data_IF_212036137768
#
_entry.id   IF_212036137768
#
_cell.length_a   1.000
_cell.length_b   1.000
_cell.length_c   1.000
_cell.angle_alpha   90.00
_cell.angle_beta   90.00
_cell.angle_gamma   90.00
#
_symmetry.space_group_name_H-M   'P 1'
#
loop_
_entity.id
_entity.type
_entity.pdbx_description
1 polymer ?
#
# COMPACT_ATOMS: atom_id res chain seq x y z
N UNK A 1 -2.49 -11.52 14.98
CA UNK A 1 -3.14 -10.19 14.43
C UNK A 1 -3.35 -8.86 15.26
N UNK A 2 -3.10 -8.92 16.88
CA UNK A 2 -2.60 -7.40 17.27
C UNK A 2 -0.95 -6.75 16.96
N UNK A 3 -0.07 -8.02 16.80
CA UNK A 3 1.28 -7.52 16.39
C UNK A 3 0.93 -6.85 14.86
N UNK A 4 0.19 -7.40 13.91
CA UNK A 4 -0.26 -6.96 12.57
C UNK A 4 -0.59 -6.07 12.39
N UNK A 5 -1.34 -5.65 13.26
CA UNK A 5 -2.22 -4.10 13.19
C UNK A 5 -0.64 -3.00 13.61
N UNK A 6 -0.26 -3.42 14.92
CA UNK A 6 1.09 -2.33 15.42
C UNK A 6 2.29 -2.45 14.17
N UNK A 7 2.51 -3.34 13.53
CA UNK A 7 3.28 -3.25 12.64
C UNK A 7 2.82 -2.49 11.13
N UNK A 8 1.25 -2.34 10.77
CA UNK A 8 1.02 -1.59 10.13
C UNK A 8 0.97 -0.31 10.19
N UNK A 9 0.96 0.46 11.72
CA UNK A 9 0.55 1.49 12.63
C UNK A 9 2.42 2.17 12.41
N UNK A 10 3.31 1.42 12.54
CA UNK A 10 4.30 1.66 12.94
C UNK A 10 5.25 1.96 11.13
N UNK A 11 5.08 1.57 10.20
CA UNK A 11 5.24 1.32 8.96
C UNK A 11 4.29 2.39 8.01
N UNK A 12 3.27 2.98 8.71
CA UNK A 12 2.46 3.72 8.24
C UNK A 12 3.11 5.94 8.83
N UNK A 13 3.42 5.43 10.19
CA UNK A 13 4.21 6.64 10.98
C UNK A 13 5.24 6.83 9.87
N UNK A 14 6.69 6.24 9.66
CA UNK A 14 7.29 5.93 9.22
C UNK A 14 7.25 7.00 6.89
N UNK A 15 6.52 6.50 6.96
CA UNK A 15 6.01 7.05 5.84
C UNK A 15 5.36 8.41 6.02
N UNK A 16 4.76 8.26 6.86
CA UNK A 16 4.21 9.90 7.20
C UNK A 16 5.71 10.87 7.32
N UNK A 17 6.72 10.25 7.99
CA UNK A 17 7.45 10.93 8.83
C UNK A 17 8.38 11.83 7.53
N UNK A 18 8.00 11.75 6.13
CA UNK A 18 8.65 12.03 4.58
C UNK A 18 8.09 12.85 3.99
N UNK A 19 6.56 12.52 4.60
CA UNK A 19 5.34 13.70 3.71
C UNK A 19 4.95 14.81 4.13
N UNK A 20 5.14 15.94 3.14
CA UNK A 20 4.31 17.08 3.73
C UNK A 20 3.19 18.23 2.74
N UNK A 21 3.29 17.23 1.69
CA UNK A 21 1.53 17.66 1.13
C UNK A 21 0.05 16.63 1.78
N UNK A 22 -1.16 18.12 1.73
CA UNK A 22 -2.43 17.38 2.63
C UNK A 22 -2.50 16.08 1.40
N UNK A 23 -2.41 16.43 0.43
CA UNK A 23 -3.63 15.40 -0.58
C UNK A 23 -2.96 14.29 -0.20
N UNK A 24 -1.36 14.10 -0.10
CA UNK A 24 -0.55 12.90 -0.42
C UNK A 24 -0.54 12.37 1.29
N UNK A 25 -0.95 12.82 2.55
CA UNK A 25 -1.29 12.40 3.85
C UNK A 25 -2.64 11.83 3.52
N UNK A 26 -3.70 12.26 3.18
CA UNK A 26 -4.69 11.55 2.87
C UNK A 26 -4.88 10.68 1.97
N UNK A 27 -4.28 10.16 1.05
CA UNK A 27 -3.95 9.14 -0.15
C UNK A 27 -3.32 8.37 1.08
N UNK A 28 -2.37 8.21 2.12
CA UNK A 28 -1.92 7.32 2.97
C UNK A 28 -2.67 7.03 3.62
N UNK A 29 -3.69 7.65 4.28
CA UNK A 29 -4.24 7.21 4.81
C UNK A 29 -5.39 6.04 4.29
N UNK A 30 -6.26 6.47 3.23
CA UNK A 30 -6.77 6.10 2.68
C UNK A 30 -6.17 4.39 2.65
N UNK A 31 -4.88 4.27 1.76
CA UNK A 31 -4.15 3.09 1.53
C UNK A 31 -4.05 2.08 2.52
N UNK A 32 -3.17 3.21 3.63
CA UNK A 32 -3.23 1.90 5.16
C UNK A 32 -4.64 1.20 5.54
N UNK A 33 -5.90 1.80 5.65
CA UNK A 33 -7.09 1.72 5.97
C UNK A 33 -7.70 0.55 4.85
N UNK A 34 -7.50 0.96 3.68
CA UNK A 34 -7.85 -0.25 2.57
C UNK A 34 -6.82 -1.50 2.85
N UNK A 35 -5.45 -1.52 2.88
CA UNK A 35 -4.66 -2.52 3.40
C UNK A 35 -5.23 -3.39 4.88
N UNK A 36 -5.58 -2.67 5.57
CA UNK A 36 -6.15 -3.16 6.70
C UNK A 36 -7.30 -4.16 6.51
N UNK A 37 -8.24 -3.46 5.96
CA UNK A 37 -9.78 -3.85 5.43
C UNK A 37 -9.30 -5.17 4.18
N UNK A 38 -8.43 -5.27 3.48
CA UNK A 38 -7.72 -6.45 2.67
C UNK A 38 -7.17 -7.50 3.58
N UNK A 39 -6.58 -7.03 4.65
CA UNK A 39 -6.23 -8.21 5.16
C UNK A 39 -7.81 -8.65 6.36
N UNK A 40 -8.78 -8.49 6.09
CA UNK A 40 -10.27 -9.24 6.76
C UNK A 40 -10.88 -9.73 5.77
N UNK A 41 -10.82 -9.14 4.74
CA UNK A 41 -12.04 -9.46 3.70
C UNK A 41 -11.43 -8.93 2.40
N UNK A 42 -12.37 -9.60 1.72
CA UNK A 42 -12.32 -8.80 0.07
C UNK A 42 -12.16 -7.34 0.09
N UNK A 43 -12.47 -6.72 -0.80
CA UNK A 43 -12.58 -4.99 -1.04
C UNK A 43 -13.42 -5.23 -1.80
N UNK A 44 -14.70 -3.89 -1.48
CA UNK A 44 -15.51 -3.77 -2.28
C UNK A 44 -15.33 -3.03 -3.34
N UNK A 45 -16.63 -3.43 -4.34
CA UNK A 45 -16.15 -2.92 -5.66
C UNK A 45 -15.61 -1.02 -5.89
N UNK A 46 -16.40 -0.56 -4.68
CA UNK A 46 -16.27 1.49 -4.48
C UNK A 46 -14.56 1.51 -3.54
N UNK A 47 -14.35 0.12 -2.75
CA UNK A 47 -12.74 0.50 -2.57
C UNK A 47 -11.80 0.09 -3.56
N UNK A 48 -12.28 -0.58 -4.54
CA UNK A 48 -11.52 -0.84 -5.97
C UNK A 48 -11.80 -0.09 -6.93
N UNK A 49 -12.52 0.68 -7.00
CA UNK A 49 -12.85 1.96 -7.94
C UNK A 49 -11.78 3.20 -7.35
N UNK A 50 -12.05 3.36 -5.89
CA UNK A 50 -11.01 4.18 -5.01
C UNK A 50 -9.35 4.37 -5.47
N UNK A 51 -9.02 2.83 -5.34
CA UNK A 51 -7.70 2.47 -5.44
C UNK A 51 -7.21 2.60 -7.35
N UNK A 52 -7.67 2.12 -8.23
CA UNK A 52 -8.12 2.39 -9.18
C UNK A 52 -7.50 4.17 -9.54
N UNK A 53 -8.17 5.16 -9.13
CA UNK A 53 -7.58 6.43 -8.95
C UNK A 53 -6.33 6.80 -8.22
N UNK A 54 -6.02 5.82 -7.47
CA UNK A 54 -4.75 6.25 -6.72
C UNK A 54 -3.52 5.42 -7.75
N UNK A 55 -4.11 4.66 -8.58
CA UNK A 55 -3.23 4.20 -9.34
C UNK A 55 -2.34 5.24 -10.67
N UNK A 56 -3.12 7.14 -10.43
CA UNK A 56 -2.81 7.71 -11.46
C UNK A 56 -1.64 8.27 -10.74
N UNK A 57 -1.56 8.15 -9.71
CA UNK A 57 -0.90 9.39 -9.09
C UNK A 57 0.34 9.37 -9.03
N UNK A 58 1.15 10.62 -8.84
CA UNK A 58 2.68 10.41 -9.51
C UNK A 58 3.67 10.48 -8.34
N UNK A 59 3.18 10.10 -7.17
CA UNK A 59 3.87 9.12 -6.26
C UNK A 59 3.79 7.87 -6.44
N UNK A 60 5.14 7.62 -6.35
CA UNK A 60 5.48 6.01 -6.79
C UNK A 60 5.04 5.25 -5.87
N UNK A 61 5.60 5.29 -4.40
CA UNK A 61 4.80 4.43 -3.27
C UNK A 61 3.35 4.49 -3.44
N UNK A 62 2.61 5.62 -3.62
CA UNK A 62 1.00 5.26 -3.81
C UNK A 62 0.58 4.63 -4.29
N UNK A 63 1.54 4.73 -5.67
CA UNK A 63 1.05 3.77 -7.13
C UNK A 63 1.23 2.76 -6.43
N UNK A 64 2.26 2.11 -6.24
CA UNK A 64 3.17 1.10 -6.25
C UNK A 64 1.91 0.14 -5.22
N UNK A 65 1.19 0.83 -4.06
CA UNK A 65 0.92 0.30 -2.84
C UNK A 65 -0.80 0.53 -3.83
N UNK A 66 -0.96 1.21 -4.62
CA UNK A 66 -2.80 0.85 -4.72
C UNK A 66 -2.93 -0.30 -5.80
N UNK A 67 -1.66 -0.86 -6.61
CA UNK A 67 -1.79 -1.83 -7.45
C UNK A 67 -1.22 -2.95 -6.67
N UNK A 68 -0.55 -3.04 -5.17
CA UNK A 68 -0.75 -4.24 -4.56
C UNK A 68 -2.10 -4.54 -4.24
N UNK A 69 -2.55 -3.51 -3.45
CA UNK A 69 -4.10 -3.44 -2.93
C UNK A 69 -5.21 -4.19 -3.90
N UNK A 70 -5.31 -3.97 -5.44
CA UNK A 70 -5.66 -4.43 -6.62
C UNK A 70 -5.17 -6.22 -7.17
N UNK A 71 -4.20 -6.37 -6.19
CA UNK A 71 -3.71 -7.86 -6.96
C UNK A 71 -3.20 -7.72 -7.83
N UNK A 72 -2.50 -6.79 -8.47
CA UNK A 72 -1.81 -6.37 -9.72
C UNK A 72 -0.62 -6.46 -9.44
N UNK A 73 0.34 -7.06 -9.04
CA UNK A 73 1.98 -7.66 -8.75
C UNK A 73 2.83 -7.22 -9.77
N UNK A 74 2.63 -7.89 -10.46
CA UNK A 74 3.79 -7.47 -11.49
C UNK A 74 3.69 -5.68 -12.18
N UNK A 75 2.56 -5.26 -12.43
CA UNK A 75 2.87 -3.92 -12.35
C UNK A 75 3.85 -3.12 -10.85
N UNK A 76 3.24 -3.57 -9.87
CA UNK A 76 3.46 -2.90 -8.30
C UNK A 76 5.26 -3.23 -8.47
N UNK A 77 5.26 -4.40 -8.83
CA UNK A 77 7.33 -4.69 -9.05
C UNK A 77 7.88 -3.68 -10.08
N UNK A 78 7.24 -3.48 -11.22
CA UNK A 78 7.74 -2.93 -11.96
C UNK A 78 7.63 -1.59 -11.20
N UNK A 79 7.11 -0.80 -11.08
CA UNK A 79 6.87 0.64 -10.48
C UNK A 79 8.30 0.52 -9.40
N UNK A 80 8.59 -0.47 -8.54
CA UNK A 80 8.94 -0.99 -7.23
C UNK A 80 10.82 -0.57 -8.13
N UNK A 81 10.59 -1.05 -8.79
CA UNK A 81 11.94 -1.00 -9.70
C UNK A 81 12.35 0.32 -10.73
N UNK A 82 11.70 1.61 -10.38
CA UNK A 82 11.21 2.81 -10.95
C UNK A 82 11.54 3.83 -9.68
N UNK A 83 11.85 3.56 -8.63
CA UNK A 83 11.82 4.15 -7.62
C UNK A 83 12.95 4.27 -7.42
N UNK A 84 14.04 5.08 -7.01
CA UNK A 84 15.17 5.67 -6.17
C UNK A 84 15.24 4.92 -5.75
N UNK A 85 16.30 4.06 -4.88
CA UNK A 85 17.14 3.23 -4.47
C UNK A 85 16.61 3.58 -2.93
N UNK A 86 16.82 4.58 -2.21
CA UNK A 86 16.27 5.16 -0.92
C UNK A 86 14.50 4.29 -1.25
N UNK A 87 14.27 5.01 -1.92
CA UNK A 87 13.06 5.17 -1.81
C UNK A 87 12.51 3.34 -1.97
N UNK A 88 12.83 3.04 -2.69
CA UNK A 88 12.98 1.44 -2.62
C UNK A 88 12.89 0.77 -1.32
N UNK A 89 14.57 0.90 -0.76
CA UNK A 89 14.94 0.64 0.07
C UNK A 89 13.90 0.49 1.26
N UNK A 90 13.10 1.31 1.35
CA UNK A 90 12.19 1.87 2.68
C UNK A 90 10.63 1.22 2.47
N UNK A 91 10.30 1.40 0.61
CA UNK A 91 8.71 0.97 0.16
C UNK A 91 8.99 -0.55 0.74
N UNK A 92 10.49 -1.28 0.21
CA UNK A 92 9.84 -2.75 0.69
C UNK A 92 10.54 -3.17 2.38
N UNK A 93 10.75 -2.18 3.25
CA UNK A 93 10.38 -2.77 4.82
C UNK A 93 8.75 -2.67 4.71
N UNK A 94 7.93 -1.97 3.96
CA UNK A 94 6.78 -1.99 4.64
C UNK A 94 5.41 -2.81 4.38
N UNK A 95 4.66 -3.30 5.57
CA UNK A 95 3.75 -4.41 5.29
C UNK A 95 2.54 -4.69 4.04
N UNK A 96 2.72 -2.87 3.58
CA UNK A 96 1.87 -3.54 2.20
C UNK A 96 2.88 -4.01 0.77
N UNK A 97 4.15 -4.00 1.35
CA UNK A 97 4.79 -4.18 0.14
C UNK A 97 4.68 -5.92 0.57
N UNK A 98 4.88 -6.62 1.56
CA UNK A 98 5.08 -7.84 1.95
C UNK A 98 3.29 -8.54 1.83
N UNK A 99 2.46 -7.73 1.46
CA UNK A 99 0.79 -8.34 1.28
C UNK A 99 0.77 -9.20 -0.02
N UNK A 100 2.16 -8.53 -0.76
CA UNK A 100 1.64 -8.95 -2.24
C UNK A 100 2.59 -10.08 -2.51
N UNK A 101 3.25 -10.86 -1.16
CA UNK A 101 3.79 -11.90 -1.51
C UNK A 101 2.98 -12.92 -0.37
N UNK A 102 2.14 -12.57 0.42
CA UNK A 102 1.78 -13.33 1.56
C UNK A 102 0.25 -13.88 1.06
N UNK A 103 -0.25 -15.38 1.03
CA UNK A 103 -1.95 -15.46 1.20
C UNK A 103 -2.79 -15.70 2.06
N UNK A 104 -4.16 -14.17 1.67
CA UNK A 104 -4.81 -13.68 2.54
C UNK A 104 -5.89 -14.84 3.07
N UNK A 105 -6.42 -14.98 3.91
CA UNK A 105 -7.17 -16.39 4.48
C UNK A 105 -8.24 -16.70 4.01
N UNK A 106 -8.71 -15.47 2.94
CA UNK A 106 -9.77 -15.63 2.24
C UNK A 106 -9.24 -16.23 0.70
N UNK A 107 -8.05 -16.31 0.20
CA UNK A 107 -7.74 -16.83 -1.58
C UNK A 107 -7.25 -17.75 -0.81
N UNK A 108 -7.59 -19.06 -1.56
CA UNK A 108 -7.23 -20.45 -1.59
C UNK A 108 -7.05 -21.14 -2.93
#
# INVERSE_FOLDING_TARGET
KREHVLNLSLSFSQWLMGVNEDSTLVNIHHINELQIKKRMRPLTDEEKSSLLRLTQSDDLMIKAAAYILLDNKDIAEYIVTQMEDEDRNVFTTFPIYNLSKIKLPYNN
#
